data_IF_786789884627
#
_entry.id   IF_786789884627
#
_cell.length_a   1.000
_cell.length_b   1.000
_cell.length_c   1.000
_cell.angle_alpha   90.00
_cell.angle_beta   90.00
_cell.angle_gamma   90.00
#
_symmetry.space_group_name_H-M   'P 1'
#
loop_
_entity.id
_entity.type
_entity.pdbx_description
1 polymer ?
#
# COMPACT_ATOMS: atom_id res chain seq x y z
N UNK A 1 -9.34 41.17 -35.21
CA UNK A 1 -8.77 39.94 -36.24
C UNK A 1 -9.03 38.37 -35.08
N UNK A 2 -9.84 37.44 -36.46
CA UNK A 2 -10.40 36.36 -35.94
C UNK A 2 -9.33 35.52 -35.84
N UNK A 3 -8.62 34.59 -34.88
CA UNK A 3 -7.54 34.11 -35.18
C UNK A 3 -7.69 32.95 -36.00
N UNK A 4 -6.91 32.76 -36.83
CA UNK A 4 -6.82 31.23 -37.85
C UNK A 4 -6.80 30.19 -36.73
N UNK A 5 -7.38 29.32 -37.15
CA UNK A 5 -8.05 28.52 -36.54
C UNK A 5 -6.56 27.64 -37.11
N UNK A 6 -6.04 26.49 -35.98
CA UNK A 6 -4.67 25.71 -36.58
C UNK A 6 -5.31 24.66 -38.03
N UNK A 7 -6.17 24.68 -38.04
CA UNK A 7 -6.82 24.23 -38.99
C UNK A 7 -6.97 24.89 -40.67
N UNK A 8 -6.56 26.37 -40.77
CA UNK A 8 -6.36 27.13 -41.53
C UNK A 8 -4.64 27.26 -41.59
N UNK A 9 -3.85 26.51 -40.84
CA UNK A 9 -2.04 26.22 -41.09
C UNK A 9 -2.23 25.16 -41.64
N UNK A 10 -2.94 23.98 -41.53
CA UNK A 10 -2.15 22.28 -41.58
C UNK A 10 -2.96 22.30 -43.10
N UNK A 11 -3.62 22.21 -43.50
CA UNK A 11 -3.59 21.94 -45.24
C UNK A 11 -5.14 20.79 -45.02
N UNK A 12 -5.86 20.77 -45.77
CA UNK A 12 -7.17 20.48 -45.69
C UNK A 12 -7.43 18.78 -45.56
N UNK A 13 -6.56 17.95 -44.68
CA UNK A 13 -6.97 16.57 -44.25
C UNK A 13 -6.40 16.64 -42.99
N UNK A 14 -7.00 16.65 -42.11
CA UNK A 14 -6.64 16.15 -40.59
C UNK A 14 -6.20 14.89 -40.23
N UNK A 15 -5.80 14.07 -39.95
CA UNK A 15 -5.66 12.88 -39.33
C UNK A 15 -7.29 12.53 -38.41
N UNK A 16 -7.25 11.02 -38.78
CA UNK A 16 -8.45 10.74 -37.91
C UNK A 16 -8.07 10.07 -36.99
N UNK A 17 -8.13 10.96 -35.96
CA UNK A 17 -7.57 10.75 -34.32
C UNK A 17 -8.62 11.02 -33.64
N UNK A 18 -9.07 10.25 -32.63
CA UNK A 18 -10.37 10.04 -31.77
C UNK A 18 -9.46 10.24 -30.33
N UNK A 19 -10.01 10.78 -29.43
CA UNK A 19 -9.40 11.09 -27.83
C UNK A 19 -10.52 10.48 -26.78
N UNK A 20 -10.27 9.79 -26.57
CA UNK A 20 -11.15 8.79 -25.56
C UNK A 20 -11.05 9.25 -24.02
N UNK A 21 -12.25 9.90 -23.50
CA UNK A 21 -12.05 9.93 -21.70
C UNK A 21 -12.81 8.94 -21.74
N UNK A 22 -12.79 8.38 -20.04
CA UNK A 22 -13.02 7.08 -19.66
C UNK A 22 -12.63 7.62 -17.91
N UNK A 23 -14.06 7.60 -17.65
CA UNK A 23 -14.48 7.60 -16.10
C UNK A 23 -14.87 6.03 -15.72
N UNK A 24 -14.61 5.55 -14.95
CA UNK A 24 -14.87 4.24 -14.01
C UNK A 24 -15.34 4.34 -12.76
N UNK A 25 -16.53 4.36 -13.01
CA UNK A 25 -17.50 4.03 -11.78
C UNK A 25 -17.85 2.60 -11.40
N UNK A 26 -18.04 2.07 -9.79
CA UNK A 26 -18.56 1.60 -9.42
C UNK A 26 -19.93 0.70 -10.32
N UNK A 27 -20.64 1.83 -10.63
CA UNK A 27 -22.48 0.97 -10.95
C UNK A 27 -21.85 0.92 -12.83
N UNK A 28 -21.77 2.05 -13.20
CA UNK A 28 -21.65 2.52 -14.22
C UNK A 28 -20.06 3.27 -14.71
N UNK A 29 -19.73 3.24 -15.96
CA UNK A 29 -18.95 4.12 -16.18
C UNK A 29 -18.67 4.87 -17.65
N UNK A 30 -18.70 6.10 -17.37
CA UNK A 30 -18.98 7.33 -18.60
C UNK A 30 -17.39 7.31 -19.62
N UNK A 31 -17.79 6.93 -20.92
CA UNK A 31 -17.06 7.20 -21.51
C UNK A 31 -17.40 8.54 -22.65
N UNK A 32 -16.47 9.20 -23.69
CA UNK A 32 -16.77 10.09 -24.32
C UNK A 32 -15.39 10.24 -25.24
N UNK A 33 -16.04 9.83 -26.54
CA UNK A 33 -15.08 9.87 -27.69
C UNK A 33 -15.13 11.25 -28.25
N UNK A 34 -13.54 12.39 -28.88
CA UNK A 34 -13.85 13.27 -29.32
C UNK A 34 -12.98 13.71 -30.60
N UNK A 35 -13.22 13.76 -31.59
CA UNK A 35 -12.81 13.63 -32.62
C UNK A 35 -11.99 14.73 -32.58
N UNK A 36 -10.80 14.98 -33.30
CA UNK A 36 -9.64 15.80 -33.65
C UNK A 36 -10.37 17.04 -34.20
N UNK A 37 -11.34 17.18 -34.85
CA UNK A 37 -11.82 18.23 -35.82
C UNK A 37 -12.68 18.79 -34.64
N UNK A 38 -13.53 18.47 -33.69
CA UNK A 38 -14.40 18.73 -32.99
C UNK A 38 -13.02 19.81 -31.72
N UNK A 39 -12.12 19.46 -31.46
CA UNK A 39 -10.56 20.43 -31.12
C UNK A 39 -10.47 21.65 -31.59
N UNK A 40 -9.85 20.98 -32.86
CA UNK A 40 -9.32 22.06 -33.91
C UNK A 40 -10.18 23.45 -34.62
N UNK A 41 -11.62 22.90 -35.13
CA UNK A 41 -12.39 23.77 -34.41
C UNK A 41 -12.53 24.86 -33.78
N UNK A 42 -12.11 24.54 -32.59
CA UNK A 42 -12.12 25.89 -31.07
C UNK A 42 -13.61 25.82 -30.92
N UNK A 43 -14.09 26.79 -29.49
CA UNK A 43 -15.07 26.98 -28.93
C UNK A 43 -15.32 26.02 -27.82
N UNK A 44 -16.18 25.73 -27.47
CA UNK A 44 -17.17 24.83 -26.02
C UNK A 44 -17.36 23.48 -26.98
N UNK A 45 -17.45 23.31 -28.15
CA UNK A 45 -18.45 22.18 -28.63
C UNK A 45 -18.19 20.75 -27.86
N UNK A 46 -16.55 20.36 -27.58
CA UNK A 46 -16.25 19.51 -26.97
C UNK A 46 -16.82 19.20 -25.40
N UNK A 47 -17.30 20.52 -24.80
CA UNK A 47 -18.03 20.43 -23.17
C UNK A 47 -19.14 19.73 -23.63
N UNK A 48 -19.90 20.05 -24.66
CA UNK A 48 -21.47 18.98 -24.47
C UNK A 48 -21.69 17.87 -25.30
N UNK A 49 -20.44 17.60 -25.58
CA UNK A 49 -20.65 15.98 -26.50
C UNK A 49 -20.93 14.84 -25.48
N UNK A 50 -22.04 13.81 -25.81
CA UNK A 50 -22.82 13.19 -25.45
C UNK A 50 -21.95 12.10 -24.77
N UNK A 51 -21.87 11.79 -23.48
CA UNK A 51 -21.23 10.87 -23.16
C UNK A 51 -21.82 9.66 -23.14
N UNK A 52 -21.12 8.51 -23.10
CA UNK A 52 -22.14 7.01 -22.90
C UNK A 52 -21.73 6.57 -21.54
N UNK A 53 -22.79 6.57 -21.38
CA UNK A 53 -23.07 5.60 -19.93
C UNK A 53 -23.23 3.99 -20.21
N UNK A 54 -22.43 2.89 -19.53
CA UNK A 54 -22.17 1.70 -19.48
C UNK A 54 -21.94 0.86 -18.14
N UNK A 55 -22.41 -0.49 -17.93
CA UNK A 55 -22.41 -1.13 -16.57
C UNK A 55 -20.93 -1.40 -17.21
N UNK A 56 -20.09 -2.21 -15.91
CA UNK A 56 -18.99 -3.12 -16.04
C UNK A 56 -19.66 -4.96 -16.36
N UNK A 57 -20.37 -4.80 -17.62
CA UNK A 57 -20.89 -6.26 -17.53
C UNK A 57 -20.59 -6.88 -19.53
N UNK A 58 -20.50 -7.71 -19.68
CA UNK A 58 -20.76 -8.33 -20.85
C UNK A 58 -21.24 -7.34 -22.28
N UNK A 59 -22.37 -7.13 -21.74
CA UNK A 59 -23.44 -6.50 -22.73
C UNK A 59 -23.19 -4.48 -22.39
N UNK A 60 -22.45 -4.47 -21.37
CA UNK A 60 -22.47 -2.68 -21.59
C UNK A 60 -20.87 -2.94 -21.83
N UNK A 61 -20.08 -3.85 -22.20
CA UNK A 61 -18.94 -3.51 -22.91
C UNK A 61 -19.12 -3.77 -24.47
N UNK A 62 -19.69 -4.62 -24.57
CA UNK A 62 -20.92 -4.72 -25.87
C UNK A 62 -21.42 -3.23 -26.69
N UNK A 63 -22.16 -2.43 -25.91
CA UNK A 63 -22.12 -1.22 -25.93
C UNK A 63 -21.41 -0.10 -26.15
N UNK A 64 -20.68 -0.39 -25.41
CA UNK A 64 -19.40 0.14 -25.68
C UNK A 64 -18.51 0.04 -26.76
N UNK A 65 -18.77 -0.78 -27.16
CA UNK A 65 -17.90 -1.37 -28.86
C UNK A 65 -18.27 -0.54 -29.37
N UNK A 66 -19.65 -1.39 -29.16
CA UNK A 66 -20.61 -0.64 -30.42
C UNK A 66 -20.86 1.19 -30.48
N UNK A 67 -20.32 1.68 -29.72
CA UNK A 67 -20.15 3.40 -29.43
C UNK A 67 -18.87 3.79 -30.15
N UNK A 68 -17.65 3.11 -29.99
CA UNK A 68 -16.42 3.10 -30.23
C UNK A 68 -16.32 2.73 -31.62
N UNK A 69 -16.78 1.58 -32.30
CA UNK A 69 -17.03 1.78 -33.75
C UNK A 69 -17.67 2.14 -35.08
N UNK A 70 -18.58 2.99 -33.62
CA UNK A 70 -19.32 4.39 -34.98
C UNK A 70 -17.96 5.35 -35.15
N UNK A 71 -17.02 5.69 -34.22
CA UNK A 71 -16.18 6.25 -34.59
C UNK A 71 -15.23 6.00 -35.45
N UNK A 72 -14.27 4.97 -35.09
CA UNK A 72 -12.94 4.09 -36.27
C UNK A 72 -13.52 2.80 -35.41
N UNK A 73 -13.30 1.76 -36.58
CA UNK A 73 -12.80 0.81 -35.99
C UNK A 73 -11.73 0.13 -35.98
N UNK A 74 -10.23 0.94 -36.36
CA UNK A 74 -9.25 0.98 -35.57
C UNK A 74 -8.86 1.65 -34.58
N UNK A 75 -8.08 0.19 -33.46
CA UNK A 75 -8.08 0.62 -32.60
C UNK A 75 -7.22 1.94 -32.30
N UNK A 76 -6.16 1.70 -33.30
CA UNK A 76 -4.96 2.55 -33.14
C UNK A 76 -5.42 4.37 -33.62
N UNK A 77 -6.24 4.54 -33.87
CA UNK A 77 -6.53 6.01 -34.11
C UNK A 77 -7.07 6.75 -32.79
N UNK A 78 -6.99 5.66 -31.52
CA UNK A 78 -7.73 6.34 -30.48
C UNK A 78 -6.48 6.29 -29.40
N UNK A 79 -6.82 7.64 -29.02
CA UNK A 79 -5.85 8.25 -27.75
C UNK A 79 -6.57 7.84 -26.56
N UNK A 80 -7.13 7.13 -25.89
CA UNK A 80 -7.66 6.70 -24.17
C UNK A 80 -6.82 7.30 -23.29
N UNK A 81 -7.78 8.28 -22.34
CA UNK A 81 -6.93 8.61 -20.84
C UNK A 81 -8.09 7.99 -19.84
N UNK A 82 -7.96 7.57 -19.14
CA UNK A 82 -8.40 7.10 -17.89
C UNK A 82 -8.12 7.60 -16.27
N UNK A 83 -8.40 7.87 -15.20
CA UNK A 83 -8.02 8.04 -13.90
C UNK A 83 -7.72 6.45 -13.21
N UNK A 84 -6.68 6.69 -12.52
CA UNK A 84 -6.28 5.64 -11.63
C UNK A 84 -7.65 5.11 -10.57
N UNK A 85 -8.15 4.07 -10.47
CA UNK A 85 -9.45 3.45 -10.00
C UNK A 85 -8.58 2.84 -8.52
N UNK A 86 -9.16 3.31 -7.26
CA UNK A 86 -8.70 2.78 -6.21
C UNK A 86 -8.93 1.12 -5.87
N UNK A 87 -9.66 0.65 -7.22
CA UNK A 87 -10.42 -1.01 -6.48
C UNK A 87 -10.25 -1.29 -8.01
N UNK A 88 -10.62 -2.61 -7.87
CA UNK A 88 -10.65 -4.06 -9.01
C UNK A 88 -11.69 -3.81 -10.01
N UNK A 89 -12.63 -2.54 -10.03
CA UNK A 89 -13.96 -2.45 -10.94
C UNK A 89 -13.40 -2.25 -12.52
N UNK A 90 -12.17 -1.42 -12.42
CA UNK A 90 -11.96 -1.24 -13.71
C UNK A 90 -10.91 -2.35 -14.23
N UNK A 91 -11.01 -3.67 -13.90
CA UNK A 91 -10.12 -4.33 -14.46
C UNK A 91 -10.72 -4.81 -15.58
N UNK A 92 -11.78 -5.60 -15.67
CA UNK A 92 -12.59 -5.68 -16.49
C UNK A 92 -12.54 -4.77 -17.86
N UNK A 93 -13.08 -3.92 -17.68
CA UNK A 93 -12.97 -2.82 -19.14
C UNK A 93 -11.17 -2.42 -19.25
N UNK A 94 -10.75 -2.21 -18.85
CA UNK A 94 -9.41 -2.11 -18.60
C UNK A 94 -8.01 -3.65 -19.59
N UNK A 95 -9.04 -4.58 -19.22
CA UNK A 95 -8.27 -5.78 -19.81
C UNK A 95 -9.41 -5.71 -21.52
N UNK A 96 -10.81 -5.20 -21.51
CA UNK A 96 -11.56 -5.15 -22.79
C UNK A 96 -10.79 -4.54 -23.76
N UNK A 97 -10.70 -3.28 -23.15
CA UNK A 97 -9.35 -2.26 -24.02
C UNK A 97 -8.20 -2.91 -24.85
N UNK A 98 -7.27 -2.96 -23.26
CA UNK A 98 -6.00 -3.53 -23.88
C UNK A 98 -5.97 -4.70 -25.23
N UNK A 99 -6.70 -5.53 -24.94
CA UNK A 99 -7.18 -7.10 -25.51
C UNK A 99 -7.43 -6.95 -27.12
N UNK A 100 -7.91 -5.59 -27.50
CA UNK A 100 -7.98 -5.23 -28.68
C UNK A 100 -7.33 -3.90 -29.36
N UNK A 101 -6.48 -4.02 -28.81
CA UNK A 101 -5.13 -3.00 -29.24
C UNK A 101 -5.38 -1.37 -29.14
N UNK A 102 -6.40 -1.03 -27.87
CA UNK A 102 -6.57 0.37 -27.53
C UNK A 102 -5.60 1.03 -27.15
N UNK A 103 -4.85 2.12 -26.97
CA UNK A 103 -3.43 2.72 -26.75
C UNK A 103 -4.57 3.84 -25.89
N UNK A 104 -4.25 3.45 -24.17
CA UNK A 104 -4.69 3.66 -22.81
C UNK A 104 -3.55 4.27 -22.18
N UNK A 105 -3.73 5.27 -21.37
CA UNK A 105 -3.23 5.93 -20.60
C UNK A 105 -3.96 6.23 -19.55
N UNK A 106 -3.00 6.68 -18.18
CA UNK A 106 -3.34 7.02 -17.11
C UNK A 106 -2.88 8.15 -16.90
N UNK A 107 -3.91 9.22 -15.95
CA UNK A 107 -3.28 10.33 -15.80
C UNK A 107 -3.93 10.45 -14.22
N UNK A 108 -3.23 11.36 -13.85
CA UNK A 108 -3.31 11.17 -11.95
C UNK A 108 -4.66 12.06 -11.83
N UNK A 109 -5.10 11.59 -10.59
CA UNK A 109 -6.38 12.38 -10.17
C UNK A 109 -6.37 14.02 -10.09
N UNK A 110 -5.15 14.44 -9.57
CA UNK A 110 -5.12 15.78 -9.13
C UNK A 110 -4.86 16.38 -10.53
N UNK A 111 -4.13 16.11 -11.40
CA UNK A 111 -3.63 16.22 -12.57
C UNK A 111 -5.41 16.89 -13.11
N UNK A 112 -5.96 15.97 -13.50
CA UNK A 112 -7.60 16.01 -14.17
C UNK A 112 -8.09 16.96 -13.15
N UNK A 113 -8.17 16.75 -11.77
CA UNK A 113 -8.99 17.80 -11.45
C UNK A 113 -8.65 19.23 -11.47
N UNK A 114 -7.45 19.45 -11.41
CA UNK A 114 -7.03 21.20 -11.52
C UNK A 114 -7.12 21.16 -13.28
N UNK A 115 -6.89 20.50 -13.67
CA UNK A 115 -7.60 20.69 -15.26
C UNK A 115 -8.58 21.24 -15.54
N UNK A 116 -9.85 20.50 -14.70
CA UNK A 116 -11.02 20.89 -14.59
C UNK A 116 -11.48 21.97 -13.78
N UNK A 117 -10.82 22.15 -13.00
CA UNK A 117 -10.96 23.85 -12.69
C UNK A 117 -10.80 24.74 -13.10
N UNK A 118 -9.47 24.04 -14.14
CA UNK A 118 -9.06 25.63 -15.25
C UNK A 118 -10.40 25.63 -16.34
N UNK A 119 -10.39 24.45 -16.85
CA UNK A 119 -11.59 24.40 -18.28
C UNK A 119 -12.85 25.03 -17.93
N UNK A 120 -13.37 24.19 -16.60
CA UNK A 120 -14.43 24.83 -16.21
C UNK A 120 -14.81 24.73 -14.47
N UNK A 121 -14.18 26.41 -14.60
CA UNK A 121 -14.57 26.92 -13.05
C UNK A 121 -16.15 26.70 -12.63
N UNK A 122 -16.56 26.82 -11.41
CA UNK A 122 -18.01 26.94 -11.23
C UNK A 122 -19.13 26.13 -11.20
N UNK A 123 -18.40 24.56 -12.29
CA UNK A 123 -19.63 23.57 -12.63
C UNK A 123 -19.09 22.74 -11.13
N UNK A 124 -20.45 22.09 -11.57
CA UNK A 124 -20.75 20.88 -10.20
C UNK A 124 -19.69 19.60 -10.98
N UNK A 125 -18.71 19.08 -9.76
CA UNK A 125 -17.66 18.02 -10.39
C UNK A 125 -19.19 16.82 -11.32
N UNK A 126 -18.99 16.23 -12.38
CA UNK A 126 -19.77 14.96 -12.89
C UNK A 126 -19.27 14.34 -13.28
N UNK A 127 -19.26 12.73 -13.15
CA UNK A 127 -18.50 11.53 -14.04
C UNK A 127 -18.61 12.35 -15.63
N UNK A 128 -19.05 12.43 -16.34
CA UNK A 128 -19.56 13.14 -17.71
C UNK A 128 -18.26 14.57 -18.16
N UNK A 129 -18.10 15.55 -17.11
CA UNK A 129 -17.62 16.18 -17.08
C UNK A 129 -15.90 15.95 -17.03
N UNK A 130 -15.72 14.60 -16.19
CA UNK A 130 -14.08 14.20 -16.06
C UNK A 130 -13.94 13.35 -16.89
N UNK A 131 -14.86 12.81 -17.67
CA UNK A 131 -14.56 11.95 -19.38
C UNK A 131 -14.19 13.09 -20.05
N UNK A 132 -14.90 14.47 -20.36
CA UNK A 132 -14.64 15.23 -21.48
C UNK A 132 -13.12 15.86 -21.08
N UNK A 133 -12.93 16.46 -19.94
CA UNK A 133 -11.78 16.63 -19.52
C UNK A 133 -10.30 15.85 -19.79
N UNK A 134 -10.80 14.21 -19.40
CA UNK A 134 -9.47 13.65 -19.66
C UNK A 134 -9.10 13.76 -21.78
N UNK A 135 -10.22 12.94 -22.38
CA UNK A 135 -10.30 13.67 -23.61
C UNK A 135 -9.62 14.93 -24.16
N UNK A 136 -9.99 16.02 -23.61
CA UNK A 136 -9.63 17.10 -23.66
C UNK A 136 -7.64 17.06 -23.12
N UNK A 137 -7.52 16.67 -22.29
CA UNK A 137 -6.16 16.57 -21.81
C UNK A 137 -5.62 15.45 -23.08
N UNK A 138 -5.70 14.63 -23.59
CA UNK A 138 -5.48 13.86 -24.40
C UNK A 138 -5.31 14.46 -25.89
N UNK A 139 -5.84 15.12 -26.04
CA UNK A 139 -5.70 16.32 -27.51
C UNK A 139 -4.71 17.43 -27.15
N UNK A 140 -4.80 18.03 -25.79
CA UNK A 140 -3.45 19.13 -25.41
C UNK A 140 -2.54 18.25 -25.52
N UNK A 141 -1.93 16.91 -24.79
CA UNK A 141 -0.82 16.56 -24.76
C UNK A 141 -0.42 16.03 -26.52
N UNK A 142 -1.02 15.29 -27.17
CA UNK A 142 -0.76 14.98 -28.50
C UNK A 142 -0.58 15.89 -29.54
N UNK A 143 -1.74 16.74 -29.96
CA UNK A 143 -2.01 17.89 -30.64
C UNK A 143 -1.08 19.14 -30.50
N UNK A 144 -1.41 19.65 -28.78
CA UNK A 144 -0.80 20.88 -28.95
C UNK A 144 0.53 20.55 -28.25
N UNK A 145 1.21 19.53 -27.62
CA UNK A 145 2.19 19.38 -27.03
C UNK A 145 2.20 19.84 -25.60
N UNK A 146 1.06 19.88 -24.96
CA UNK A 146 1.02 19.99 -23.50
C UNK A 146 1.20 19.01 -22.70
N UNK A 147 2.64 19.14 -21.79
CA UNK A 147 3.43 17.96 -21.35
C UNK A 147 2.02 17.65 -20.02
N UNK A 148 2.22 16.46 -19.83
CA UNK A 148 1.05 15.59 -19.24
C UNK A 148 1.84 14.47 -18.80
N UNK A 149 1.80 14.20 -16.96
CA UNK A 149 3.08 12.73 -16.38
C UNK A 149 1.45 12.20 -17.05
N UNK A 150 1.11 10.80 -18.33
CA UNK A 150 1.09 10.07 -18.84
C UNK A 150 1.79 8.62 -18.20
N UNK A 151 0.62 7.98 -17.99
CA UNK A 151 1.56 6.00 -17.78
C UNK A 151 0.91 5.57 -18.54
N UNK A 152 1.39 4.60 -19.32
CA UNK A 152 0.60 3.90 -20.11
C UNK A 152 -0.31 2.90 -19.48
N UNK A 153 -1.51 2.58 -19.63
CA UNK A 153 -2.41 1.56 -18.88
C UNK A 153 -1.69 0.09 -19.23
N UNK A 154 -1.58 -0.74 -17.91
CA UNK A 154 -0.95 -2.14 -17.85
C UNK A 154 -1.91 -2.48 -16.73
N UNK A 155 -2.47 -3.28 -16.96
CA UNK A 155 -2.63 -4.61 -16.10
C UNK A 155 -2.10 -5.02 -15.15
N UNK A 156 -1.93 -5.56 -13.98
CA UNK A 156 -1.10 -5.37 -13.05
C UNK A 156 -0.65 -7.12 -13.68
N UNK A 157 0.62 -7.56 -13.65
CA UNK A 157 1.07 -9.12 -13.23
C UNK A 157 0.04 -9.77 -12.16
N UNK A 158 -0.45 -10.79 -13.00
CA UNK A 158 -1.30 -11.66 -12.12
C UNK A 158 -0.46 -12.08 -10.73
N UNK A 159 0.70 -12.36 -10.88
CA UNK A 159 1.62 -12.90 -9.77
C UNK A 159 1.85 -11.42 -8.57
N UNK A 160 2.05 -10.70 -9.33
CA UNK A 160 2.39 -9.26 -8.25
C UNK A 160 1.24 -8.89 -7.51
N UNK A 161 -0.02 -9.03 -8.24
CA UNK A 161 -1.48 -8.74 -7.66
C UNK A 161 -2.51 -10.04 -6.62
N UNK A 162 -1.72 -11.09 -7.23
CA UNK A 162 -1.76 -12.00 -6.62
C UNK A 162 -1.24 -12.14 -4.81
N UNK A 163 0.06 -12.04 -5.23
CA UNK A 163 1.42 -11.36 -3.56
C UNK A 163 0.32 -9.95 -2.65
N UNK A 164 0.36 -9.40 -3.69
CA UNK A 164 -0.62 -7.85 -2.92
C UNK A 164 -1.97 -8.35 -2.09
N UNK A 165 -2.76 -9.12 -3.22
CA UNK A 165 -3.58 -9.32 -2.21
C UNK A 165 -3.45 -10.67 -0.57
N UNK A 166 -2.79 -10.88 -1.13
CA UNK A 166 -2.28 -12.22 0.16
C UNK A 166 -2.22 -11.54 1.20
N UNK A 167 -0.78 -10.52 0.82
CA UNK A 167 -0.40 -9.41 2.20
C UNK A 167 -1.18 -8.48 2.66
N UNK A 168 -2.07 -7.99 2.00
CA UNK A 168 -3.38 -7.22 1.73
C UNK A 168 -4.41 -7.93 3.03
N UNK A 169 -4.59 -9.44 2.39
CA UNK A 169 -5.54 -9.96 3.49
C UNK A 169 -5.09 -10.59 4.62
N UNK A 170 -3.71 -10.64 4.48
CA UNK A 170 -2.93 -11.04 5.91
C UNK A 170 -3.41 -9.79 7.01
N UNK A 171 -2.50 -8.73 6.43
CA UNK A 171 -3.07 -7.52 7.42
C UNK A 171 -4.73 -7.24 8.07
N UNK A 172 -5.40 -7.73 6.82
CA UNK A 172 -6.88 -7.10 7.74
C UNK A 172 -7.04 -8.14 8.61
N UNK A 173 -6.93 -9.33 8.58
CA UNK A 173 -7.24 -10.27 9.15
C UNK A 173 -6.46 -10.39 10.36
N UNK A 174 -5.43 -10.29 9.99
CA UNK A 174 -4.43 -9.83 11.72
C UNK A 174 -5.07 -8.72 12.42
N UNK A 175 -5.35 -7.54 11.74
CA UNK A 175 -6.43 -6.38 12.70
C UNK A 175 -7.60 -6.97 13.11
N UNK A 176 -8.49 -7.94 12.78
CA UNK A 176 -9.65 -8.56 12.91
C UNK A 176 -9.35 -9.11 14.30
N UNK A 177 -8.28 -10.11 13.87
CA UNK A 177 -8.15 -11.01 15.22
C UNK A 177 -7.53 -10.49 16.44
N UNK A 178 -6.99 -9.24 16.08
CA UNK A 178 -6.07 -8.55 17.07
C UNK A 178 -7.23 -7.57 17.74
N UNK A 179 -8.89 -7.20 17.48
CA UNK A 179 -9.56 -6.71 17.63
C UNK A 179 -10.81 -7.53 18.31
N UNK A 180 -10.68 -8.83 18.15
CA UNK A 180 -11.59 -9.69 18.87
C UNK A 180 -11.04 -10.57 20.26
N UNK A 181 -9.28 -9.93 19.84
CA UNK A 181 -9.04 -10.69 21.50
C UNK A 181 -8.88 -9.63 22.35
N UNK A 182 -8.64 -8.07 22.38
CA UNK A 182 -9.15 -7.56 23.00
C UNK A 182 -10.20 -7.43 23.59
N UNK A 183 -11.98 -7.32 22.38
CA UNK A 183 -12.78 -8.15 22.96
C UNK A 183 -12.81 -8.98 24.45
N UNK A 184 -12.27 -10.24 23.83
CA UNK A 184 -11.65 -11.11 24.68
C UNK A 184 -11.35 -10.95 26.04
N UNK A 185 -10.25 -10.04 26.02
CA UNK A 185 -9.68 -9.44 27.18
C UNK A 185 -10.59 -8.74 28.23
N UNK A 186 -11.28 -8.03 27.62
CA UNK A 186 -12.32 -7.07 28.16
C UNK A 186 -13.54 -8.03 28.75
N UNK A 187 -13.89 -9.22 28.31
CA UNK A 187 -14.68 -10.26 28.61
C UNK A 187 -13.90 -10.70 30.35
N UNK A 188 -12.67 -11.34 30.14
CA UNK A 188 -12.14 -11.99 31.43
C UNK A 188 -11.93 -10.61 32.42
N UNK A 189 -11.88 -10.06 31.74
CA UNK A 189 -12.12 -8.55 33.02
C UNK A 189 -13.16 -8.28 34.14
N UNK A 190 -14.04 -9.04 33.24
CA UNK A 190 -15.52 -8.84 34.13
C UNK A 190 -16.00 -10.37 34.58
N UNK A 191 -15.57 -11.46 33.04
CA UNK A 191 -16.48 -13.31 33.41
C UNK A 191 -15.20 -14.08 34.61
N UNK A 192 -13.89 -13.67 34.78
CA UNK A 192 -12.73 -14.19 35.31
C UNK A 192 -11.20 -12.87 35.34
N UNK A 193 -11.98 -12.16 36.20
CA UNK A 193 -10.35 -10.56 36.71
C UNK A 193 -9.44 -11.51 37.17
N UNK A 194 -9.38 -12.70 37.91
CA UNK A 194 -8.18 -13.50 38.25
C UNK A 194 -7.44 -14.04 37.20
N UNK A 195 -7.98 -14.60 36.07
CA UNK A 195 -7.30 -14.94 35.33
C UNK A 195 -5.69 -14.56 34.57
N UNK A 196 -5.59 -13.27 35.06
CA UNK A 196 -5.03 -12.33 34.58
C UNK A 196 -3.75 -12.81 35.47
N UNK A 197 -3.62 -12.86 36.79
CA UNK A 197 -2.64 -13.14 37.71
C UNK A 197 -1.73 -14.37 37.48
N UNK A 198 -2.74 -15.60 37.16
CA UNK A 198 -2.26 -16.77 35.97
C UNK A 198 -1.57 -16.42 34.53
N UNK A 199 -2.28 -15.76 33.82
CA UNK A 199 -1.43 -15.63 32.83
C UNK A 199 -1.00 -14.44 32.36
N UNK A 200 0.01 -13.71 33.22
CA UNK A 200 0.68 -12.65 33.64
C UNK A 200 1.40 -11.84 32.03
N UNK A 201 1.26 -12.60 31.19
CA UNK A 201 1.75 -11.58 29.70
C UNK A 201 0.68 -11.13 29.11
N UNK A 202 -0.57 -12.10 28.64
CA UNK A 202 -1.79 -12.10 28.08
C UNK A 202 -2.36 -13.09 28.56
N UNK A 203 -4.31 -12.85 28.63
CA UNK A 203 -5.31 -13.36 28.94
C UNK A 203 -5.98 -13.97 27.07
N UNK A 204 -5.27 -13.33 26.68
CA UNK A 204 -5.95 -12.97 25.30
C UNK A 204 -5.28 -14.12 23.97
N UNK A 205 -3.93 -14.74 24.57
CA UNK A 205 -3.19 -15.62 23.98
C UNK A 205 -3.87 -16.93 23.62
N UNK A 206 -3.32 -17.70 22.45
CA UNK A 206 -4.61 -19.07 22.16
C UNK A 206 -4.05 -20.04 23.22
N UNK A 207 -3.37 -20.09 24.01
CA UNK A 207 -3.87 -20.87 25.38
C UNK A 207 -4.79 -20.19 26.25
N UNK A 208 -4.76 -18.89 26.83
CA UNK A 208 -6.13 -18.83 27.79
C UNK A 208 -7.29 -18.79 26.84
N UNK A 209 -7.35 -18.45 25.26
CA UNK A 209 -8.30 -18.58 24.94
C UNK A 209 -9.16 -20.46 24.33
N UNK A 210 -8.37 -21.00 24.43
CA UNK A 210 -8.47 -22.76 24.30
C UNK A 210 -9.01 -23.11 25.65
N UNK A 211 -8.41 -22.37 26.41
CA UNK A 211 -8.95 -22.92 28.05
C UNK A 211 -10.54 -22.61 28.00
N UNK A 212 -10.66 -21.17 27.72
CA UNK A 212 -12.15 -20.57 28.10
C UNK A 212 -13.28 -20.72 26.90
N UNK A 213 -12.65 -21.46 25.84
CA UNK A 213 -13.71 -22.13 24.49
C UNK A 213 -13.94 -23.35 25.36
N UNK A 214 -13.06 -24.22 26.12
CA UNK A 214 -13.49 -25.27 26.84
C UNK A 214 -14.52 -24.93 28.12
N UNK A 215 -14.04 -24.29 28.49
CA UNK A 215 -14.56 -23.87 30.23
C UNK A 215 -14.81 -22.14 30.11
N UNK A 216 -16.38 -22.11 29.32
CA UNK A 216 -16.57 -20.51 29.28
C UNK A 216 -16.85 -19.85 30.65
N UNK A 217 -16.88 -20.52 31.92
CA UNK A 217 -17.22 -19.60 33.33
C UNK A 217 -15.51 -20.16 33.99
N UNK A 218 -15.92 -19.72 35.26
CA UNK A 218 -14.84 -20.54 36.18
C UNK A 218 -15.45 -20.97 36.57
N UNK A 219 -16.82 -21.43 36.89
CA UNK A 219 -17.53 -22.35 37.63
C UNK A 219 -17.37 -23.78 36.99
N UNK A 220 -17.50 -23.62 35.52
CA UNK A 220 -17.15 -24.61 34.47
C UNK A 220 -15.52 -25.22 34.75
N UNK A 221 -15.05 -24.36 34.90
CA UNK A 221 -13.46 -24.72 34.19
C UNK A 221 -12.97 -25.26 36.04
N UNK A 222 -13.44 -24.46 37.37
CA UNK A 222 -13.48 -25.39 38.85
C UNK A 222 -14.10 -26.28 38.89
N UNK A 223 -15.16 -27.16 38.37
CA UNK A 223 -16.25 -28.09 38.19
C UNK A 223 -15.42 -29.55 37.42
N UNK A 224 -14.40 -28.94 36.44
CA UNK A 224 -13.76 -29.87 35.43
C UNK A 224 -12.72 -30.73 36.13
N UNK A 225 -12.30 -31.84 35.80
CA UNK A 225 -11.33 -32.53 36.43
C UNK A 225 -10.14 -31.75 35.95
N UNK A 226 -8.96 -32.11 36.70
CA UNK A 226 -7.78 -31.31 36.59
C UNK A 226 -6.53 -32.37 35.34
N UNK A 227 -6.81 -33.54 35.35
CA UNK A 227 -6.70 -34.10 33.82
C UNK A 227 -6.97 -33.81 32.68
N UNK A 228 -8.43 -33.42 32.85
CA UNK A 228 -9.25 -32.78 31.33
C UNK A 228 -8.28 -31.34 31.24
N UNK A 229 -8.35 -30.68 32.28
CA UNK A 229 -7.99 -28.90 32.17
C UNK A 229 -6.66 -29.11 31.89
N UNK A 230 -5.72 -30.33 32.02
CA UNK A 230 -4.48 -30.36 31.98
C UNK A 230 -4.48 -30.74 30.37
N UNK A 231 -5.00 -31.34 29.96
CA UNK A 231 -5.00 -31.62 28.52
C UNK A 231 -5.65 -30.82 27.11
N UNK A 232 -6.02 -30.23 27.69
CA UNK A 232 -6.71 -28.72 26.73
C UNK A 232 -5.51 -27.86 26.47
N UNK A 233 -4.72 -27.60 27.72
CA UNK A 233 -4.09 -26.63 28.39
C UNK A 233 -2.54 -27.14 27.34
N UNK A 234 -2.48 -28.55 27.54
CA UNK A 234 -1.38 -29.35 26.60
C UNK A 234 -1.31 -29.31 24.79
N UNK A 235 -2.90 -29.30 24.89
CA UNK A 235 -3.03 -29.62 23.30
C UNK A 235 -3.05 -28.03 22.85
N UNK A 236 -3.26 -26.72 23.37
CA UNK A 236 -2.78 -25.48 23.25
C UNK A 236 -1.53 -24.86 23.52
N UNK A 237 -0.76 -26.33 23.21
CA UNK A 237 0.77 -25.57 23.67
C UNK A 237 1.37 -25.14 24.97
N UNK A 238 0.49 -24.96 26.02
CA UNK A 238 0.51 -24.57 26.96
C UNK A 238 0.93 -25.21 28.61
N UNK A 239 2.11 -26.14 28.24
CA UNK A 239 2.54 -27.13 29.01
C UNK A 239 3.51 -26.43 30.27
N UNK A 240 3.74 -25.42 30.39
CA UNK A 240 4.06 -24.56 31.37
C UNK A 240 2.79 -24.47 32.47
N UNK A 241 1.60 -24.24 31.52
CA UNK A 241 0.32 -23.53 32.44
C UNK A 241 -0.14 -24.90 32.98
N UNK A 242 -0.31 -26.27 32.34
CA UNK A 242 -0.69 -27.60 32.90
C UNK A 242 -0.19 -28.12 33.89
N UNK A 243 1.19 -27.57 34.16
CA UNK A 243 2.14 -28.15 35.51
C UNK A 243 1.22 -27.71 36.63
N UNK A 244 0.48 -26.62 36.25
CA UNK A 244 0.05 -25.01 37.49
C UNK A 244 -1.60 -25.54 37.55
N UNK A 245 -2.18 -26.52 37.01
CA UNK A 245 -3.49 -26.48 36.49
C UNK A 245 -4.66 -26.66 38.43
N UNK A 246 -3.81 -26.63 39.23
CA UNK A 246 -4.27 -26.95 40.57
C UNK A 246 -4.38 -25.96 40.89
N UNK A 247 -3.20 -24.70 40.76
CA UNK A 247 -3.56 -23.15 41.11
C UNK A 247 -4.27 -22.39 40.21
N UNK A 248 -4.39 -22.63 39.11
CA UNK A 248 -5.52 -22.52 38.03
C UNK A 248 -7.28 -22.65 38.47
N UNK A 249 -7.28 -23.89 38.89
CA UNK A 249 -8.54 -24.33 39.30
C UNK A 249 -8.80 -23.21 40.83
N UNK A 250 -8.01 -23.33 41.81
CA UNK A 250 -8.14 -22.56 42.77
C UNK A 250 -8.44 -21.48 42.74
N UNK A 251 -7.85 -20.54 41.18
CA UNK A 251 -8.45 -19.12 41.56
C UNK A 251 -9.99 -19.13 40.98
N UNK A 252 -10.10 -19.90 39.89
CA UNK A 252 -11.46 -20.50 39.56
C UNK A 252 -12.63 -20.31 40.58
N UNK A 253 -12.20 -21.10 41.59
CA UNK A 253 -12.85 -21.72 42.62
C UNK A 253 -13.49 -20.29 43.61
N UNK A 254 -12.41 -19.31 43.70
CA UNK A 254 -12.94 -18.02 44.21
C UNK A 254 -12.84 -16.76 43.52
N UNK A 255 -13.22 -17.10 42.47
CA UNK A 255 -13.11 -15.86 41.40
C UNK A 255 -14.66 -15.01 41.45
N UNK A 256 -13.94 -13.44 41.47
CA UNK A 256 -14.96 -12.65 41.81
C UNK A 256 -15.60 -11.99 40.71
N UNK A 257 -15.53 -12.90 39.20
CA UNK A 257 -16.18 -12.81 38.00
C UNK A 257 -17.40 -12.87 38.40
N UNK A 258 -18.27 -12.16 37.55
CA UNK A 258 -19.91 -12.25 37.13
C UNK A 258 -19.92 -13.25 36.16
N UNK A 259 -20.83 -14.24 36.73
CA UNK A 259 -21.32 -15.70 35.84
C UNK A 259 -21.94 -14.93 34.21
N UNK A 260 -21.69 -15.63 33.78
CA UNK A 260 -21.95 -14.70 32.13
C UNK A 260 -23.45 -14.90 32.04
N UNK A 261 -24.25 -14.05 31.56
CA UNK A 261 -25.67 -14.27 30.91
C UNK A 261 -25.53 -14.76 29.85
N UNK A 262 -26.92 -15.76 29.37
CA UNK A 262 -26.92 -15.93 28.08
C UNK A 262 -26.06 -14.97 26.92
N UNK A 263 -26.48 -13.90 26.78
CA UNK A 263 -25.36 -12.87 25.96
C UNK A 263 -24.77 -12.91 26.16
N UNK A 264 -23.47 -13.01 27.60
CA UNK A 264 -22.49 -12.59 27.62
C UNK A 264 -21.56 -14.51 27.36
N UNK A 265 -22.24 -15.35 27.61
CA UNK A 265 -21.68 -16.93 27.05
C UNK A 265 -21.95 -16.59 25.47
N UNK A 266 -22.72 -16.69 24.78
CA UNK A 266 -22.71 -16.39 23.57
C UNK A 266 -21.61 -15.65 22.84
N UNK A 267 -21.48 -14.64 23.28
CA UNK A 267 -20.22 -13.93 22.65
C UNK A 267 -18.78 -14.08 22.96
N UNK A 268 -18.76 -14.73 23.99
CA UNK A 268 -17.22 -15.85 24.58
C UNK A 268 -17.27 -17.22 23.44
N UNK A 269 -18.19 -17.59 23.03
CA UNK A 269 -17.84 -18.70 22.05
C UNK A 269 -18.07 -18.29 21.21
N UNK A 270 -18.98 -17.36 20.18
CA UNK A 270 -18.26 -16.44 19.25
C UNK A 270 -17.25 -15.91 19.09
N UNK A 271 -16.77 -15.25 20.58
CA UNK A 271 -15.25 -14.88 19.91
C UNK A 271 -13.91 -15.78 20.19
N UNK A 272 -14.22 -16.49 20.82
CA UNK A 272 -13.51 -17.68 20.66
C UNK A 272 -13.17 -18.78 19.96
N UNK A 273 -14.04 -19.04 19.31
CA UNK A 273 -14.38 -19.61 18.09
C UNK A 273 -13.67 -18.80 17.05
N UNK A 274 -14.14 -17.23 16.73
CA UNK A 274 -13.27 -16.15 15.81
C UNK A 274 -12.36 -16.34 16.05
N UNK A 275 -11.55 -16.44 16.87
CA UNK A 275 -9.99 -15.88 17.25
C UNK A 275 -9.57 -17.75 17.27
N UNK A 276 -10.03 -19.14 17.43
CA UNK A 276 -9.54 -19.90 16.60
C UNK A 276 -9.96 -20.19 14.95
N UNK A 277 -10.58 -20.00 14.77
CA UNK A 277 -10.84 -20.44 13.14
C UNK A 277 -9.39 -19.47 12.46
N UNK A 278 -9.78 -18.05 12.43
CA UNK A 278 -8.74 -16.74 12.26
C UNK A 278 -7.50 -17.27 12.04
N UNK A 279 -6.98 -17.50 13.58
CA UNK A 279 -5.50 -17.81 13.18
C UNK A 279 -5.18 -18.94 12.78
N UNK A 280 -5.83 -20.12 12.47
CA UNK A 280 -5.61 -21.08 11.69
C UNK A 280 -5.27 -20.51 10.28
N UNK A 281 -6.68 -20.28 9.57
CA UNK A 281 -6.46 -18.71 8.41
C UNK A 281 -5.27 -17.87 8.44
N UNK A 282 -4.68 -17.36 9.23
CA UNK A 282 -3.76 -16.64 9.13
C UNK A 282 -2.73 -17.28 8.97
N UNK A 283 -1.96 -18.44 9.75
CA UNK A 283 -1.23 -19.14 9.52
C UNK A 283 -1.23 -19.55 8.46
N UNK A 284 -2.34 -20.39 8.07
CA UNK A 284 -2.31 -20.87 6.25
C UNK A 284 -2.20 -19.72 5.36
N UNK A 285 -2.90 -18.67 5.46
CA UNK A 285 -2.47 -17.46 4.32
C UNK A 285 -0.51 -16.95 4.61
N UNK A 286 -0.34 -16.96 6.01
CA UNK A 286 1.20 -16.15 5.75
C UNK A 286 1.86 -17.55 5.02
N UNK A 287 1.63 -18.78 5.49
CA UNK A 287 2.37 -19.93 4.44
C UNK A 287 2.64 -19.91 2.58
N UNK A 288 1.14 -19.47 2.33
CA UNK A 288 1.16 -18.95 0.94
C UNK A 288 1.56 -17.99 0.58
N UNK A 289 2.16 -16.96 1.38
CA UNK A 289 3.07 -15.47 1.28
C UNK A 289 4.29 -15.78 0.90
N UNK A 290 5.02 -16.79 1.81
CA UNK A 290 6.12 -17.63 1.98
C UNK A 290 6.55 -18.69 0.85
N UNK A 291 5.47 -19.12 0.27
CA UNK A 291 6.06 -19.83 -1.10
C UNK A 291 6.07 -19.20 -2.17
N UNK A 292 4.72 -18.40 -2.05
CA UNK A 292 4.63 -17.14 -3.03
C UNK A 292 6.13 -16.43 -3.45
N UNK A 293 6.77 -16.03 -1.90
CA UNK A 293 8.05 -15.24 -2.29
C UNK A 293 9.27 -16.06 -2.62
N UNK A 294 9.29 -17.26 -1.88
CA UNK A 294 10.54 -18.03 -2.00
C UNK A 294 11.06 -18.19 -3.55
N UNK A 295 10.13 -18.41 -4.26
CA UNK A 295 10.18 -18.47 -6.23
C UNK A 295 11.05 -16.89 -6.61
N UNK A 296 10.81 -15.92 -5.57
CA UNK A 296 10.99 -14.51 -6.45
C UNK A 296 12.78 -14.46 -5.92
N UNK A 297 13.59 -14.27 -7.00
CA UNK A 297 15.02 -13.84 -6.28
C UNK A 297 14.99 -12.17 -5.55
N UNK A 298 13.96 -11.74 -6.36
CA UNK A 298 14.57 -10.34 -5.47
C UNK A 298 13.87 -10.87 -3.87
N UNK A 299 12.97 -11.77 -3.52
CA UNK A 299 12.88 -11.73 -2.06
C UNK A 299 14.22 -12.50 -1.72
N UNK A 300 15.16 -12.90 -1.63
CA UNK A 300 16.59 -13.50 -1.78
C UNK A 300 17.64 -12.29 -1.54
N UNK A 301 17.19 -11.53 -2.14
CA UNK A 301 17.80 -9.61 -1.51
C UNK A 301 17.65 -9.25 -0.22
N UNK A 302 16.18 -9.16 0.39
CA UNK A 302 15.89 -8.45 1.28
C UNK A 302 15.49 -9.31 2.63
N UNK A 303 15.74 -10.94 2.31
CA UNK A 303 15.54 -11.38 3.39
C UNK A 303 16.05 -11.39 4.86
N UNK A 304 17.29 -11.20 4.86
CA UNK A 304 17.72 -10.93 6.01
C UNK A 304 17.75 -8.99 6.57
N UNK A 305 16.81 -8.66 5.93
CA UNK A 305 16.39 -7.69 6.23
C UNK A 305 15.92 -7.55 7.83
N UNK A 306 16.77 -7.18 9.10
CA UNK A 306 16.25 -7.73 10.95
C UNK A 306 14.86 -6.70 10.98
N UNK A 307 13.53 -7.77 11.39
CA UNK A 307 12.47 -7.85 11.76
C UNK A 307 11.81 -7.31 10.64
N UNK A 308 12.39 -7.73 9.54
CA UNK A 308 11.26 -8.28 8.24
C UNK A 308 10.44 -9.25 8.28
N UNK A 309 9.57 -9.63 8.30
CA UNK A 309 8.55 -10.74 8.19
C UNK A 309 8.28 -10.91 6.76
N UNK A 310 7.70 -11.93 6.39
CA UNK A 310 7.20 -12.03 4.79
C UNK A 310 6.23 -11.60 4.62
N UNK A 311 4.94 -11.21 5.07
CA UNK A 311 4.25 -10.06 5.07
C UNK A 311 4.07 -8.92 4.69
N UNK A 312 5.57 -8.17 5.27
CA UNK A 312 6.33 -7.04 4.95
C UNK A 312 7.06 -6.84 3.88
N UNK A 313 7.98 -7.88 3.79
CA UNK A 313 8.93 -7.90 2.42
C UNK A 313 7.75 -8.33 1.30
N UNK A 314 6.96 -9.08 1.26
CA UNK A 314 5.88 -9.77 0.11
C UNK A 314 5.41 -8.27 -0.25
N UNK A 315 4.85 -6.92 0.34
CA UNK A 315 4.02 -6.38 0.85
C UNK A 315 5.02 -5.00 -0.33
N UNK A 316 5.89 -4.84 0.54
CA UNK A 316 7.10 -4.24 -0.02
C UNK A 316 7.56 -4.86 -1.68
N UNK A 317 7.72 -5.73 -2.09
CA UNK A 317 7.82 -6.32 -3.57
C UNK A 317 6.78 -6.34 -3.98
N UNK A 318 5.59 -6.43 -3.67
CA UNK A 318 4.24 -6.66 -4.93
C UNK A 318 3.95 -4.66 -4.92
N UNK A 319 4.27 -4.43 -4.14
CA UNK A 319 3.96 -2.55 -4.55
C UNK A 319 4.80 -1.86 -5.39
N UNK A 320 6.10 -2.16 -4.66
CA UNK A 320 7.40 -1.75 -6.00
C UNK A 320 7.28 -2.21 -7.29
N UNK A 321 7.01 -3.59 -7.23
CA UNK A 321 7.06 -4.45 -8.70
C UNK A 321 8.28 -4.62 -9.45
N UNK A 322 8.35 -3.93 -10.25
CA UNK A 322 10.31 -3.41 -11.39
C UNK A 322 10.71 -1.75 -10.19
N UNK A 323 11.88 -2.25 -9.76
CA UNK A 323 12.32 -1.04 -9.35
C UNK A 323 13.07 -0.25 -10.42
N UNK A 324 13.38 -0.86 -11.58
CA UNK A 324 14.12 -0.29 -12.35
C UNK A 324 13.15 1.29 -13.82
N UNK A 325 11.72 1.11 -12.81
CA UNK A 325 11.27 2.15 -13.32
C UNK A 325 11.40 3.18 -12.55
N UNK A 326 11.79 3.40 -11.70
CA UNK A 326 12.59 4.64 -10.64
C UNK A 326 14.14 5.03 -11.56
N UNK A 327 14.15 6.15 -11.79
CA UNK A 327 15.22 6.89 -12.01
C UNK A 327 15.86 7.55 -11.45
N UNK A 328 15.93 6.83 -10.25
CA UNK A 328 16.52 7.10 -8.44
C UNK A 328 15.92 7.19 -7.91
N UNK A 329 16.56 6.73 -6.38
CA UNK A 329 16.26 6.61 -5.32
C UNK A 329 15.18 7.72 -4.34
N UNK A 330 15.47 9.16 -5.31
CA UNK A 330 14.54 9.97 -4.52
C UNK A 330 13.26 9.63 -4.87
N UNK A 331 12.86 9.25 -6.10
CA UNK A 331 11.25 8.66 -6.83
C UNK A 331 10.89 7.85 -6.33
N UNK A 332 11.30 6.84 -5.68
CA UNK A 332 11.15 5.34 -4.84
C UNK A 332 10.95 5.89 -3.44
N UNK A 333 11.66 6.88 -2.75
CA UNK A 333 11.49 7.20 -1.52
C UNK A 333 9.97 8.33 -1.87
N UNK A 334 9.82 9.00 -2.75
CA UNK A 334 8.74 9.87 -3.03
C UNK A 334 7.33 8.44 -2.83
N UNK A 335 7.31 7.56 -3.72
CA UNK A 335 6.67 6.89 -3.79
C UNK A 335 5.88 5.99 -2.74
N UNK A 336 7.30 5.72 -1.67
CA UNK A 336 6.64 5.16 -0.49
C UNK A 336 6.30 5.85 0.75
N UNK A 337 6.07 7.25 -0.09
CA UNK A 337 5.57 8.23 1.11
C UNK A 337 6.50 9.14 2.14
N UNK A 338 7.53 8.40 1.83
CA UNK A 338 8.63 8.79 2.93
C UNK A 338 9.83 9.96 2.75
N UNK A 339 8.99 10.66 1.36
CA UNK A 339 9.30 12.21 0.75
C UNK A 339 9.31 13.15 1.93
N UNK A 340 9.97 14.36 2.30
CA UNK A 340 9.71 15.43 2.97
C UNK A 340 9.00 16.20 1.42
N UNK A 341 8.09 17.07 1.70
CA UNK A 341 8.11 17.85 0.87
C UNK A 341 8.65 18.80 1.07
N UNK A 342 9.68 19.69 0.20
CA UNK A 342 10.06 20.72 0.21
C UNK A 342 9.07 22.17 0.15
N UNK A 343 8.36 22.69 1.09
CA UNK A 343 7.60 23.97 1.24
C UNK A 343 8.46 24.53 1.52
N UNK A 344 10.07 25.18 0.89
CA UNK A 344 10.96 26.23 1.24
C UNK A 344 10.29 27.44 0.35
N UNK A 345 9.86 28.65 1.19
CA UNK A 345 9.61 29.61 1.04
C UNK A 345 11.07 30.47 1.08
N UNK A 346 10.97 32.03 0.84
CA UNK A 346 12.16 32.32 1.75
C UNK A 346 11.69 33.02 3.13
N UNK A 347 10.67 32.51 3.72
CA UNK A 347 10.39 32.79 5.43
C UNK A 347 9.96 32.04 5.77
N UNK A 348 9.41 30.76 5.17
CA UNK A 348 8.91 29.84 5.92
C UNK A 348 9.10 28.14 5.92
N UNK A 349 10.10 27.57 6.79
CA UNK A 349 10.28 26.27 6.59
C UNK A 349 9.47 25.11 7.65
N UNK A 350 8.70 24.70 6.49
CA UNK A 350 7.03 24.33 7.17
C UNK A 350 7.41 22.63 6.07
N UNK A 351 9.03 21.69 6.36
CA UNK A 351 8.72 20.69 6.49
C UNK A 351 7.18 20.02 6.34
N UNK A 352 6.91 19.24 5.72
CA UNK A 352 5.80 18.47 6.04
C UNK A 352 5.21 17.30 5.60
N UNK A 353 5.41 15.94 5.93
CA UNK A 353 5.23 14.72 5.28
C UNK A 353 4.43 14.85 4.35
N UNK A 354 4.57 14.31 2.88
CA UNK A 354 3.26 14.53 2.17
C UNK A 354 2.44 13.00 2.20
N UNK A 355 1.24 14.01 2.20
CA UNK A 355 -0.19 12.84 1.81
C UNK A 355 0.04 11.96 1.03
N UNK A 356 0.93 12.01 -0.66
CA UNK A 356 0.98 11.39 -1.85
C UNK A 356 2.16 10.20 -1.03
N UNK A 357 2.16 8.81 -1.98
CA UNK A 357 2.59 7.83 -1.99
C UNK A 357 1.89 6.85 -1.35
N UNK A 358 2.23 5.46 -1.77
CA UNK A 358 1.82 4.47 -1.51
C UNK A 358 1.58 4.08 -0.02
N UNK A 359 0.20 3.95 0.51
CA UNK A 359 0.07 3.30 1.76
C UNK A 359 0.60 2.36 1.62
N UNK A 360 0.33 1.11 1.65
CA UNK A 360 0.71 -0.04 1.93
C UNK A 360 2.55 0.09 1.72
N UNK A 361 3.34 0.34 1.17
CA UNK A 361 4.69 0.69 1.47
C UNK A 361 4.66 1.12 2.56
N UNK A 362 4.45 2.40 2.52
CA UNK A 362 5.03 3.17 3.95
C UNK A 362 4.32 2.48 5.21
N UNK A 363 3.57 1.96 5.33
CA UNK A 363 2.73 0.98 6.81
C UNK A 363 3.88 0.13 6.80
N UNK A 364 4.38 -0.81 5.70
CA UNK A 364 5.33 -1.88 5.77
C UNK A 364 6.65 -1.82 6.27
N UNK A 365 7.38 -0.82 5.59
CA UNK A 365 8.76 0.42 5.75
C UNK A 365 8.32 0.84 7.54
N UNK A 366 7.25 1.38 7.73
CA UNK A 366 7.15 1.55 9.09
C UNK A 366 7.08 0.68 10.46
N UNK A 367 6.53 -0.64 9.76
CA UNK A 367 6.82 -1.78 10.57
C UNK A 367 8.33 -2.37 10.80
N UNK A 368 8.95 -2.34 9.74
CA UNK A 368 10.11 -2.88 9.85
C UNK A 368 11.25 -1.77 10.74
N UNK A 369 11.28 -0.64 10.28
CA UNK A 369 11.84 -0.03 10.51
C UNK A 369 11.40 0.81 12.09
N UNK A 370 9.87 0.77 12.97
CA UNK A 370 9.96 0.68 14.09
C UNK A 370 10.42 0.29 14.72
N UNK A 371 10.57 -1.45 15.22
CA UNK A 371 11.62 -2.34 15.74
C UNK A 371 13.15 -2.14 15.70
N UNK A 372 13.62 -1.89 14.58
CA UNK A 372 15.42 -1.53 14.08
C UNK A 372 15.29 -0.46 14.97
N UNK A 373 14.22 0.13 15.03
CA UNK A 373 14.87 1.52 16.17
C UNK A 373 14.89 1.24 17.53
N UNK A 374 13.00 1.12 18.24
CA UNK A 374 12.87 0.60 19.53
C UNK A 374 13.67 -0.07 20.14
N UNK A 375 13.63 -2.01 19.25
CA UNK A 375 13.89 -2.67 19.82
C UNK A 375 15.37 -3.64 19.72
N UNK A 376 15.58 -2.69 18.78
CA UNK A 376 17.18 -3.14 18.42
C UNK A 376 18.16 -2.91 19.15
N UNK A 377 18.99 -3.86 20.18
CA UNK A 377 19.74 -3.87 20.56
C UNK A 377 21.23 -3.47 20.27
N UNK A 378 21.36 -4.06 18.69
CA UNK A 378 22.77 -3.64 17.92
C UNK A 378 22.59 -2.36 17.59
N UNK A 379 23.90 -1.41 17.67
CA UNK A 379 23.99 -0.26 17.10
C UNK A 379 24.14 -0.50 15.82
N UNK A 380 22.77 0.25 15.05
CA UNK A 380 22.34 -0.08 13.74
C UNK A 380 22.50 1.73 13.57
N UNK A 381 22.49 1.67 12.03
CA UNK A 381 22.95 3.21 11.32
C UNK A 381 21.43 3.72 11.31
N UNK A 382 20.11 2.99 11.35
CA UNK A 382 18.91 3.47 11.17
C UNK A 382 18.01 4.12 12.79
N UNK A 383 18.87 3.23 13.34
CA UNK A 383 18.87 4.00 14.97
C UNK A 383 19.35 5.02 15.21
N UNK A 384 20.64 5.14 14.97
CA UNK A 384 21.42 6.21 15.13
C UNK A 384 20.78 7.54 14.24
N UNK A 385 20.29 7.51 13.02
CA UNK A 385 19.43 8.35 12.05
C UNK A 385 18.93 8.87 12.98
N UNK A 386 18.12 8.05 13.41
CA UNK A 386 16.45 8.51 14.32
C UNK A 386 16.78 9.49 15.30
N UNK A 387 18.01 8.37 16.11
CA UNK A 387 18.22 9.35 17.46
C UNK A 387 18.88 11.06 17.60
N UNK A 388 19.74 10.79 16.50
CA UNK A 388 20.37 12.01 15.79
C UNK A 388 19.09 13.24 15.84
N UNK A 389 18.07 12.84 14.53
CA UNK A 389 16.97 13.49 14.57
C UNK A 389 15.75 13.83 15.61
N UNK A 390 16.22 13.50 16.58
CA UNK A 390 15.48 13.60 18.16
C UNK A 390 16.20 14.50 18.67
N UNK A 391 17.75 14.41 18.87
CA UNK A 391 18.83 15.14 19.43
C UNK A 391 18.60 17.06 18.97
N UNK A 392 17.76 17.10 17.44
CA UNK A 392 17.44 18.11 16.59
C UNK A 392 16.13 18.94 17.09
N UNK A 393 15.51 18.08 18.47
CA UNK A 393 14.62 18.72 19.25
C UNK A 393 13.20 18.26 18.25
N UNK A 394 13.44 17.31 17.27
CA UNK A 394 12.21 16.89 16.42
C UNK A 394 11.21 15.66 17.17
N UNK A 395 10.07 15.54 17.60
CA UNK A 395 9.07 14.85 18.01
C UNK A 395 9.33 13.76 17.21
N UNK A 396 9.28 12.03 18.03
CA UNK A 396 9.42 11.17 17.27
C UNK A 396 9.13 10.74 16.13
N UNK A 397 7.58 10.65 15.64
CA UNK A 397 6.76 10.89 14.75
C UNK A 397 7.35 11.70 13.68
N UNK A 398 8.18 12.63 14.14
CA UNK A 398 8.88 13.90 12.72
C UNK A 398 10.16 12.83 12.38
N UNK A 399 10.79 12.13 13.58
CA UNK A 399 12.47 11.78 13.30
C UNK A 399 12.25 10.28 12.69
N UNK A 400 11.34 9.41 13.01
CA UNK A 400 10.86 7.94 12.27
C UNK A 400 10.65 8.22 11.04
N UNK A 401 9.74 9.27 9.94
CA UNK A 401 10.72 8.80 8.63
C UNK A 401 11.43 9.05 8.26
N UNK A 402 12.50 9.35 8.57
CA UNK A 402 14.25 9.63 8.30
C UNK A 402 14.53 8.18 8.30
N UNK A 403 14.60 7.69 9.53
CA UNK A 403 14.70 6.36 9.60
C UNK A 403 13.66 5.13 8.65
N UNK A 404 12.61 5.14 8.22
CA UNK A 404 12.17 4.57 7.14
C UNK A 404 12.64 5.13 6.28
N UNK A 405 12.71 6.51 5.52
CA UNK A 405 13.06 6.65 4.12
C UNK A 405 14.63 6.15 3.73
N UNK A 406 15.37 6.22 4.87
CA UNK A 406 16.90 5.47 4.51
C UNK A 406 16.88 4.19 4.25
N UNK A 407 15.87 3.21 5.15
CA UNK A 407 15.26 1.68 5.06
C UNK A 407 14.90 1.73 3.28
N UNK A 408 14.07 2.31 2.90
CA UNK A 408 13.99 2.54 1.62
C UNK A 408 14.27 2.92 0.84
N UNK A 409 15.43 3.41 0.77
CA UNK A 409 16.66 3.83 0.09
C UNK A 409 17.28 2.50 -0.11
N UNK A 410 17.93 1.68 0.62
CA UNK A 410 18.68 0.55 0.61
C UNK A 410 18.22 -0.37 0.23
N UNK A 411 16.96 -0.65 -0.04
CA UNK A 411 15.77 -1.65 -0.27
C UNK A 411 15.82 -1.21 -2.03
N UNK A 412 15.66 -0.40 -2.20
CA UNK A 412 15.67 0.14 -3.92
C UNK A 412 16.75 -0.30 -4.32
N UNK A 413 18.23 0.53 -3.33
CA UNK A 413 19.43 -0.48 -4.15
C UNK A 413 19.42 -1.51 -4.05
N UNK A 414 19.35 -1.94 -3.17
CA UNK A 414 19.08 -3.96 -3.15
C UNK A 414 18.73 -4.39 -4.94
N UNK A 415 17.32 -3.66 -4.87
CA UNK A 415 16.26 -4.67 -5.71
C UNK A 415 17.04 -3.75 -7.03
N UNK A 416 17.81 -2.69 -7.24
CA UNK A 416 18.15 -1.90 -8.42
C UNK A 416 19.72 -2.54 -8.63
N UNK A 417 20.69 -2.79 -7.79
CA UNK A 417 21.86 -3.66 -8.45
C UNK A 417 21.70 -5.48 -8.47
N UNK A 418 20.86 -6.22 -7.78
CA UNK A 418 20.75 -7.26 -7.32
C UNK A 418 21.60 -7.63 -6.42
N UNK A 419 22.07 -6.99 -5.47
CA UNK A 419 22.67 -7.15 -4.38
C UNK A 419 21.83 -7.57 -3.08
N UNK A 420 22.42 -8.66 -2.21
CA UNK A 420 21.59 -8.48 -1.34
C UNK A 420 22.15 -7.76 -0.10
N UNK A 421 21.02 -7.43 1.03
CA UNK A 421 20.69 -6.20 2.15
C UNK A 421 22.37 -6.71 2.98
N UNK A 422 23.14 -5.85 3.10
CA UNK A 422 23.96 -6.19 4.03
C UNK A 422 24.35 -4.45 5.01
N UNK A 423 23.54 -4.55 5.49
CA UNK A 423 23.97 -3.01 6.55
C UNK A 423 25.65 -2.55 6.46
N UNK A 424 26.39 -3.66 6.52
CA UNK A 424 27.84 -3.03 6.88
C UNK A 424 28.46 -2.38 5.47
N UNK A 425 27.91 -3.17 4.21
CA UNK A 425 28.10 -2.61 2.61
C UNK A 425 27.58 -1.31 2.41
N UNK A 426 26.87 -0.60 2.56
CA UNK A 426 26.01 0.49 2.65
C UNK A 426 26.22 1.56 4.00
N UNK A 427 26.84 1.41 5.25
CA UNK A 427 26.95 2.19 6.12
C UNK A 427 28.73 2.25 6.81
N UNK A 428 29.59 1.37 6.19
CA UNK A 428 30.54 1.31 6.59
C UNK A 428 31.89 0.82 5.18
N UNK A 429 31.72 1.32 4.05
CA UNK A 429 32.48 1.49 3.28
C UNK A 429 33.48 2.47 3.82
N UNK A 430 35.15 2.48 4.05
CA UNK A 430 35.67 3.86 4.29
C UNK A 430 36.10 3.89 2.55
N UNK A 431 36.12 5.09 2.10
CA UNK A 431 36.69 5.69 1.00
C UNK A 431 38.18 6.14 1.78
N UNK A 432 39.30 5.63 1.21
CA UNK A 432 40.54 5.58 1.36
C UNK A 432 40.65 7.37 0.33
N UNK A 433 40.54 8.09 1.69
CA UNK A 433 41.85 9.34 1.42
C UNK A 433 42.47 10.00 2.96
N UNK A 434 43.72 10.39 2.57
CA UNK A 434 44.29 10.32 3.51
C UNK A 434 44.01 11.51 4.59
N UNK A 435 45.00 11.17 5.77
CA UNK A 435 43.97 11.75 7.17
C UNK A 435 45.01 13.04 7.21
N UNK A 436 43.52 14.07 7.33
CA UNK A 436 43.67 15.62 8.34
C UNK A 436 42.74 15.83 8.62
N UNK A 437 42.25 16.39 9.81
CA UNK A 437 41.36 16.69 10.60
C UNK A 437 39.87 16.86 10.94
N UNK A 438 39.40 16.82 11.58
CA UNK A 438 38.16 16.77 12.50
C UNK A 438 37.04 18.20 12.04
N UNK A 439 36.21 17.74 11.25
CA UNK A 439 34.92 18.76 11.01
C UNK A 439 33.83 17.81 11.80
N UNK A 440 32.88 18.42 12.48
CA UNK A 440 31.61 18.10 12.76
C UNK A 440 31.04 17.42 11.60
N UNK A 441 31.04 15.67 11.09
CA UNK A 441 30.50 15.52 9.74
C UNK A 441 28.84 15.25 9.88
N UNK A 442 28.53 16.08 9.15
CA UNK A 442 26.66 16.25 8.74
C UNK A 442 26.82 14.99 8.29
N UNK A 443 26.21 14.09 9.06
CA UNK A 443 26.13 12.47 8.31
C UNK A 443 24.53 12.44 7.75
N UNK A 444 23.78 13.44 7.72
CA UNK A 444 22.71 13.45 6.45
C UNK A 444 23.49 13.41 5.23
N UNK A 445 24.17 14.69 5.15
CA UNK A 445 25.21 15.11 4.05
C UNK A 445 25.82 13.78 3.31
N UNK A 446 26.49 13.33 4.72
CA UNK A 446 27.48 11.81 4.27
C UNK A 446 26.64 10.56 3.52
N UNK A 447 25.38 10.70 4.43
CA UNK A 447 24.43 9.36 4.11
C UNK A 447 23.65 9.87 2.57
N UNK A 448 23.52 10.83 2.51
CA UNK A 448 23.25 11.29 0.74
C UNK A 448 24.03 11.29 0.01
N UNK A 449 25.61 11.52 0.23
CA UNK A 449 26.22 11.40 -0.52
C UNK A 449 27.26 10.29 -0.23
N UNK A 450 26.77 8.93 0.26
CA UNK A 450 26.94 8.05 0.34
C UNK A 450 26.17 7.33 -1.17
N UNK A 451 24.81 7.69 -0.32
CA UNK A 451 23.55 7.04 -1.33
C UNK A 451 23.83 7.42 -2.86
N UNK A 452 24.39 8.74 -2.91
CA UNK A 452 24.76 9.14 -4.13
C UNK A 452 26.03 8.87 -5.02
N UNK A 453 26.46 8.39 -4.25
CA UNK A 453 27.74 7.69 -4.68
C UNK A 453 27.66 6.02 -5.13
N UNK A 454 26.77 5.52 -4.67
CA UNK A 454 26.18 4.14 -4.93
C UNK A 454 25.43 4.47 -6.23
N UNK A 455 24.25 5.91 -6.46
CA UNK A 455 23.53 6.06 -7.25
C UNK A 455 24.44 6.20 -8.37
N UNK A 456 25.32 6.83 -8.34
CA UNK A 456 26.05 7.15 -9.66
C UNK A 456 27.18 5.87 -9.98
N UNK A 457 27.35 4.89 -9.22
CA UNK A 457 27.88 3.84 -10.15
C UNK A 457 26.72 2.68 -10.63
N UNK A 458 25.65 2.71 -10.35
CA UNK A 458 24.64 2.31 -10.72
C UNK A 458 24.20 3.18 -12.06
N UNK A 459 24.41 4.20 -12.35
CA UNK A 459 24.12 4.59 -13.80
C UNK A 459 24.97 4.55 -14.30
N UNK A 460 26.42 4.01 -13.81
CA UNK A 460 27.41 3.69 -14.77
C UNK A 460 27.93 2.73 -14.99
N UNK A 461 26.40 1.79 -14.71
CA UNK A 461 26.39 -0.06 -15.11
C UNK A 461 25.50 -0.27 -16.01
N UNK A 462 24.48 1.03 -16.55
CA UNK A 462 23.78 0.81 -17.43
C UNK A 462 23.85 1.13 -18.83
N UNK A 463 24.96 2.11 -18.96
CA UNK A 463 25.77 2.15 -20.03
C UNK A 463 26.61 1.39 -20.64
#
# INVERSE_FOLDING_TARGET
>A
MRAMTLLAKLGGSLPERYYLGLDIGYREHVAVVIPLQVFVEGGDRWRRVRCLHFASTSAGLAKFQAYLDRHSVDAKQFLGLCEPTGGCYGAATYQYLLSRGYAMWMVENTATRDMRLKLMPNLPKTDEMEARVMARMGYLHEAVGEEFTLRSLKLANPDDAELLALCRDQWKLNGMICRARNQFGQMMAIVFPELKTFFTDSVSTPVPVALIAAYPTPADLAAASAAEVREVLRQARGHRHAARVEELQELARHSSGLLPDPGRAWRLRWLTEFIQSNNAHLIDLERRIVLTLQQREAYHLLVDIPYAGPASLGMILAATRDAGRFGNYRQYVAYSGYYAGLETSQTIDRTRMSKRGNRDLKRALFQIASPLVWFDRTDNPYKELYERKRAEGRPWYKAMPFACAALARHIYHCLKSGERYDVEKVFKRPLMAPASETVPVDLMASLEERFEVMDAHLTLLED
#
